data_IF_571503503716
#
_entry.id   IF_571503503716
#
_cell.length_a   1.000
_cell.length_b   1.000
_cell.length_c   1.000
_cell.angle_alpha   90.00
_cell.angle_beta   90.00
_cell.angle_gamma   90.00
#
_symmetry.space_group_name_H-M   'P 1'
#
loop_
_entity.id
_entity.type
_entity.pdbx_description
1 polymer ?
#
# COMPACT_ATOMS: atom_id res chain seq x y z
N UNK A 1 -10.14 -16.60 9.59
CA UNK A 1 -8.91 -15.60 9.50
C UNK A 1 -8.22 -15.36 10.47
N UNK A 2 -8.41 -14.85 11.61
CA UNK A 2 -7.35 -14.66 13.01
C UNK A 2 -6.79 -15.88 12.95
N UNK A 3 -6.77 -17.14 12.98
CA UNK A 3 -6.07 -18.68 13.48
C UNK A 3 -5.34 -18.77 11.79
N UNK A 4 -5.60 -18.09 10.66
CA UNK A 4 -4.64 -18.13 9.53
C UNK A 4 -3.74 -17.16 9.50
N UNK A 5 -3.94 -15.92 9.87
CA UNK A 5 -2.82 -15.09 10.11
C UNK A 5 -2.25 -15.30 11.39
N UNK A 6 -2.08 -16.00 12.35
CA UNK A 6 -1.48 -16.80 13.55
C UNK A 6 -0.36 -17.69 12.33
N UNK A 7 -1.28 -18.58 12.01
CA UNK A 7 -0.39 -19.81 11.60
C UNK A 7 0.72 -19.17 9.86
N UNK A 8 -0.20 -18.19 9.38
CA UNK A 8 0.62 -18.43 8.49
C UNK A 8 1.51 -17.07 8.16
N UNK A 9 1.27 -15.72 8.62
CA UNK A 9 1.38 -14.42 9.01
C UNK A 9 0.55 -13.63 7.54
N UNK A 10 -0.29 -14.35 7.14
CA UNK A 10 -1.12 -13.27 5.98
C UNK A 10 -2.71 -14.06 6.08
N UNK A 11 -3.08 -13.93 4.88
CA UNK A 11 -4.40 -13.67 4.63
C UNK A 11 -4.29 -14.38 2.78
N UNK A 12 -5.40 -15.28 2.32
CA UNK A 12 -5.64 -14.74 0.88
C UNK A 12 -5.94 -13.57 0.24
N UNK A 13 -5.92 -13.49 -0.84
CA UNK A 13 -6.50 -11.81 -1.30
C UNK A 13 -8.02 -11.93 -0.90
N UNK A 14 -8.47 -10.84 -0.53
CA UNK A 14 -10.31 -10.26 -0.24
C UNK A 14 -10.60 -9.05 -0.73
N UNK A 15 -12.12 -9.41 -0.95
CA UNK A 15 -12.59 -8.20 -1.26
C UNK A 15 -13.22 -7.04 0.26
N UNK A 16 -11.97 -6.51 0.54
CA UNK A 16 -12.07 -5.87 1.36
C UNK A 16 -13.40 -4.53 1.55
N UNK A 17 -13.30 -3.66 0.50
CA UNK A 17 -14.24 -2.65 -0.11
C UNK A 17 -14.71 -2.76 -1.25
N UNK A 18 -15.38 -2.04 -1.80
CA UNK A 18 -16.19 -2.35 -3.05
C UNK A 18 -15.42 -0.89 -4.31
N UNK A 19 -15.98 -0.98 -5.21
CA UNK A 19 -14.90 0.09 -6.50
C UNK A 19 -15.51 1.34 -6.10
N UNK A 20 -16.78 1.53 -5.49
CA UNK A 20 -17.10 2.93 -5.42
C UNK A 20 -16.56 3.51 -3.80
N UNK A 21 -16.28 2.82 -3.11
CA UNK A 21 -14.85 3.27 -2.31
C UNK A 21 -13.96 3.65 -2.50
N UNK A 22 -13.59 3.24 -3.44
CA UNK A 22 -11.99 3.37 -4.41
C UNK A 22 -12.29 4.36 -5.59
N UNK A 23 -13.43 5.01 -5.54
CA UNK A 23 -13.57 6.20 -6.95
C UNK A 23 -12.74 6.92 -6.27
N UNK A 24 -13.11 7.53 -5.37
CA UNK A 24 -12.42 9.21 -4.66
C UNK A 24 -10.87 9.04 -4.57
N UNK A 25 -10.22 7.74 -4.58
CA UNK A 25 -9.15 7.92 -4.62
C UNK A 25 -8.30 8.17 -6.11
N UNK A 26 -9.18 7.20 -6.66
CA UNK A 26 -8.66 7.17 -8.02
C UNK A 26 -9.02 8.26 -9.15
N UNK A 27 -10.00 8.82 -8.93
CA UNK A 27 -10.09 10.46 -9.04
C UNK A 27 -8.96 11.39 -8.73
N UNK A 28 -8.69 11.39 -7.53
CA UNK A 28 -7.87 12.57 -6.84
C UNK A 28 -6.45 11.74 -8.01
N UNK A 29 -6.10 10.39 -8.08
CA UNK A 29 -5.07 10.03 -8.82
C UNK A 29 -4.81 10.52 -10.09
N UNK A 30 -6.21 9.88 -10.99
CA UNK A 30 -6.07 10.49 -12.41
C UNK A 30 -6.13 12.43 -12.48
N UNK A 31 -6.49 13.05 -11.51
CA UNK A 31 -6.73 14.47 -11.75
C UNK A 31 -5.45 14.97 -11.03
N UNK A 32 -4.14 14.22 -10.63
CA UNK A 32 -3.08 14.75 -10.73
C UNK A 32 -2.23 14.16 -11.69
N UNK A 33 -2.86 12.92 -12.14
CA UNK A 33 -1.65 12.37 -13.39
C UNK A 33 -2.35 13.03 -14.71
N UNK A 34 -3.60 13.19 -15.13
CA UNK A 34 -3.90 13.32 -16.30
C UNK A 34 -3.32 13.64 -17.53
N UNK A 35 -2.79 14.88 -17.04
CA UNK A 35 -1.44 16.00 -18.09
C UNK A 35 -0.56 15.28 -18.48
N UNK A 36 -0.26 14.16 -17.85
CA UNK A 36 1.00 12.97 -17.77
C UNK A 36 0.42 11.78 -19.10
N UNK A 37 -0.85 11.47 -19.06
CA UNK A 37 -0.91 10.62 -19.83
C UNK A 37 -1.80 11.27 -21.34
N UNK A 38 -1.37 9.89 -22.12
CA UNK A 38 -2.07 10.31 -23.40
C UNK A 38 -3.25 10.36 -24.04
N UNK A 39 -3.77 11.16 -25.08
CA UNK A 39 -4.89 11.70 -25.30
C UNK A 39 -6.01 10.13 -25.23
N UNK A 40 -6.88 10.92 -24.58
CA UNK A 40 -8.41 9.93 -24.50
C UNK A 40 -9.31 10.20 -23.80
N UNK A 41 -10.46 9.36 -24.35
CA UNK A 41 -11.67 9.34 -23.46
C UNK A 41 -11.60 10.08 -22.52
N UNK A 42 -12.66 11.03 -22.18
CA UNK A 42 -12.79 11.47 -20.56
C UNK A 42 -13.76 10.93 -19.88
N UNK A 43 -14.94 10.43 -20.91
CA UNK A 43 -15.71 9.74 -20.14
C UNK A 43 -15.32 8.17 -19.95
N UNK A 44 -13.96 7.32 -20.14
CA UNK A 44 -13.89 6.43 -19.51
C UNK A 44 -14.01 6.03 -17.96
N UNK A 45 -13.97 4.76 -17.56
CA UNK A 45 -14.33 4.64 -15.94
C UNK A 45 -12.81 5.01 -15.69
N UNK A 46 -12.64 5.39 -14.19
CA UNK A 46 -11.64 6.29 -13.93
C UNK A 46 -10.67 4.87 -13.38
N UNK A 47 -11.10 3.92 -12.76
CA UNK A 47 -10.29 2.96 -13.45
C UNK A 47 -9.38 2.20 -14.40
N UNK A 48 -9.80 2.23 -15.77
CA UNK A 48 -9.00 2.60 -16.84
C UNK A 48 -8.53 3.59 -17.23
N UNK A 49 -8.64 4.81 -16.98
CA UNK A 49 -8.38 6.08 -16.73
C UNK A 49 -6.88 6.56 -16.71
N UNK A 50 -6.91 5.60 -14.90
CA UNK A 50 -5.73 5.61 -14.33
C UNK A 50 -4.50 4.19 -15.00
N UNK A 51 -5.13 3.43 -15.83
CA UNK A 51 -4.83 2.22 -16.54
C UNK A 51 -3.91 3.26 -17.56
N UNK A 52 -3.77 4.40 -17.50
CA UNK A 52 -3.54 4.89 -19.68
C UNK A 52 -2.31 5.02 -19.44
N UNK A 53 -1.36 4.95 -20.75
CA UNK A 53 0.03 5.43 -20.91
C UNK A 53 0.07 6.41 -21.15
N UNK A 54 0.96 6.95 -20.67
CA UNK A 54 2.03 7.72 -20.26
C UNK A 54 2.86 8.90 -21.44
N UNK A 55 2.07 10.14 -22.00
CA UNK A 55 3.00 10.98 -23.34
C UNK A 55 4.00 10.77 -23.46
N UNK A 56 4.87 11.13 -22.28
CA UNK A 56 6.05 10.67 -21.66
C UNK A 56 6.11 10.54 -19.96
N UNK A 57 7.02 9.68 -19.84
CA UNK A 57 6.86 8.80 -18.46
C UNK A 57 7.24 10.35 -17.49
N UNK A 58 7.05 10.54 -16.31
CA UNK A 58 7.23 11.55 -15.30
C UNK A 58 8.58 10.46 -15.07
N UNK A 59 9.54 11.84 -14.47
CA UNK A 59 10.81 11.32 -13.92
C UNK A 59 10.74 10.84 -12.26
N UNK A 60 11.43 10.47 -11.77
CA UNK A 60 11.72 10.26 -9.71
C UNK A 60 11.00 11.90 -8.83
N UNK A 61 11.23 12.83 -9.41
CA UNK A 61 10.81 14.14 -8.70
C UNK A 61 9.34 13.85 -8.89
N UNK A 62 8.71 14.19 -10.17
CA UNK A 62 7.37 14.65 -10.21
C UNK A 62 6.71 13.35 -9.76
N UNK A 63 7.05 12.34 -9.94
CA UNK A 63 6.08 10.53 -9.21
C UNK A 63 6.22 11.02 -7.91
N UNK A 64 7.52 11.22 -7.33
CA UNK A 64 7.42 11.32 -5.60
C UNK A 64 6.71 12.27 -5.08
N UNK A 65 6.40 13.54 -6.08
CA UNK A 65 5.22 14.65 -6.06
C UNK A 65 4.21 14.48 -6.17
N UNK A 66 4.08 13.36 -6.97
CA UNK A 66 2.60 12.75 -7.07
C UNK A 66 1.75 12.08 -6.25
N UNK A 67 2.61 10.75 -5.54
CA UNK A 67 2.26 10.42 -4.71
C UNK A 67 2.22 10.91 -3.08
N UNK A 68 3.22 12.13 -3.28
CA UNK A 68 2.83 12.83 -2.16
C UNK A 68 1.77 13.24 -1.61
N UNK A 69 1.11 14.27 -2.73
CA UNK A 69 -0.01 14.61 -3.28
C UNK A 69 -1.42 13.61 -2.54
N UNK A 70 -1.43 12.12 -3.26
CA UNK A 70 -1.83 11.22 -3.11
C UNK A 70 -2.24 11.10 -1.09
N UNK A 71 -0.96 11.16 -0.47
CA UNK A 71 -0.31 10.47 0.95
C UNK A 71 -1.37 11.35 1.34
N UNK A 72 -0.91 13.12 1.53
CA UNK A 72 -1.51 13.99 2.09
C UNK A 72 -2.91 14.58 1.89
N UNK A 73 -3.37 14.49 0.51
CA UNK A 73 -5.24 14.26 0.50
C UNK A 73 -6.13 13.34 1.11
N UNK A 74 -7.25 14.24 1.36
CA UNK A 74 -8.31 13.52 1.97
C UNK A 74 -8.72 12.10 1.79
N UNK A 75 -8.30 12.11 0.62
CA UNK A 75 -9.46 10.86 -0.07
C UNK A 75 -8.89 9.37 0.87
N UNK A 76 -7.52 9.12 0.88
CA UNK A 76 -6.91 8.34 1.27
C UNK A 76 -7.23 8.40 2.96
N UNK A 77 -7.11 9.56 3.40
CA UNK A 77 -7.47 9.76 5.02
C UNK A 77 -8.78 9.06 5.16
N UNK A 78 -10.12 8.98 4.71
CA UNK A 78 -11.35 8.35 4.12
C UNK A 78 -11.21 6.99 3.61
N UNK A 79 -10.72 6.85 3.01
CA UNK A 79 -10.44 5.03 2.61
C UNK A 79 -9.98 4.68 3.93
N UNK A 80 -8.83 4.51 4.44
CA UNK A 80 -8.46 4.06 5.73
C UNK A 80 -9.23 3.93 7.04
N UNK A 81 -10.06 5.09 6.96
CA UNK A 81 -10.87 5.29 8.01
C UNK A 81 -12.74 4.87 7.48
N UNK A 82 -12.84 4.58 6.42
CA UNK A 82 -14.14 3.66 6.09
C UNK A 82 -14.34 2.71 7.21
N UNK A 83 -15.69 2.38 7.01
CA UNK A 83 -16.82 1.00 7.88
C UNK A 83 -16.26 0.18 7.20
N UNK A 84 -15.89 0.06 6.08
CA UNK A 84 -15.65 -1.26 5.40
C UNK A 84 -14.28 -1.68 5.58
N UNK A 85 -13.53 -0.96 6.18
CA UNK A 85 -11.60 -1.66 5.90
C UNK A 85 -11.42 -1.79 7.56
N UNK A 86 -12.24 -0.56 8.49
CA UNK A 86 -12.36 -1.14 9.98
C UNK A 86 -13.70 -2.23 10.32
N UNK A 87 -14.11 -2.70 9.40
CA UNK A 87 -14.89 -4.10 9.51
C UNK A 87 -14.16 -4.90 9.22
N UNK A 88 -13.52 -4.97 8.39
CA UNK A 88 -12.66 -6.50 8.04
C UNK A 88 -11.44 -6.70 8.94
N UNK A 89 -10.80 -5.70 9.60
CA UNK A 89 -10.10 -5.36 10.60
C UNK A 89 -10.97 -6.40 12.15
N UNK A 90 -11.70 -5.65 12.53
CA UNK A 90 -12.55 -6.09 13.19
C UNK A 90 -12.81 -7.60 13.52
N UNK A 91 -13.58 -7.82 11.98
CA UNK A 91 -14.18 -9.53 11.61
C UNK A 91 -13.05 -10.31 11.76
N UNK A 92 -11.53 -9.40 11.44
CA UNK A 92 -10.37 -10.76 11.87
C UNK A 92 -9.90 -11.03 13.67
N UNK A 93 -9.67 -9.94 13.78
CA UNK A 93 -9.59 -9.65 15.15
C UNK A 93 -10.36 -9.86 16.55
N UNK A 94 -11.43 -9.41 16.30
CA UNK A 94 -12.37 -9.70 16.87
C UNK A 94 -12.57 -7.95 17.63
N UNK A 95 -11.73 -6.92 17.55
CA UNK A 95 -11.66 -5.94 17.83
C UNK A 95 -11.30 -4.61 17.46
N UNK A 96 -11.97 -3.59 17.44
CA UNK A 96 -11.48 -2.72 16.57
C UNK A 96 -10.04 -1.83 16.66
N UNK A 97 -9.41 -1.88 15.16
CA UNK A 97 -7.95 -1.89 15.11
C UNK A 97 -7.84 -0.42 15.50
N UNK A 98 -6.63 -0.29 16.21
CA UNK A 98 -5.57 1.19 16.33
C UNK A 98 -5.20 1.72 14.77
N UNK A 99 -5.22 2.60 14.57
CA UNK A 99 -4.69 3.35 13.52
C UNK A 99 -3.11 3.75 13.66
N UNK A 100 -2.55 2.63 12.65
CA UNK A 100 -0.98 2.90 12.23
C UNK A 100 -0.74 4.04 12.34
N UNK A 101 0.21 5.28 12.90
CA UNK A 101 0.81 6.21 12.20
C UNK A 101 1.06 6.04 10.89
N UNK A 102 1.52 4.95 10.33
CA UNK A 102 2.09 5.03 8.76
C UNK A 102 0.52 4.57 7.71
N UNK A 103 0.29 5.13 7.36
CA UNK A 103 -0.71 4.33 6.11
C UNK A 103 -0.42 5.40 5.04
N UNK A 104 0.07 4.68 3.50
CA UNK A 104 0.38 5.29 2.53
C UNK A 104 0.02 4.94 1.60
N UNK A 105 -0.49 5.52 0.31
CA UNK A 105 -0.44 5.08 -0.89
C UNK A 105 0.94 4.73 -1.51
N UNK A 106 0.92 4.25 -2.36
CA UNK A 106 1.92 3.64 -3.37
C UNK A 106 2.03 3.27 -4.56
N UNK A 107 2.27 3.67 -5.31
CA UNK A 107 2.37 2.54 -6.61
C UNK A 107 3.71 2.91 -7.74
N UNK A 108 3.54 2.13 -8.13
CA UNK A 108 5.25 1.59 -8.64
C UNK A 108 5.15 1.99 -10.48
N UNK A 109 6.00 2.57 -10.80
CA UNK A 109 6.67 1.93 -12.39
C UNK A 109 7.40 0.79 -12.77
N UNK A 110 6.87 0.17 -13.63
CA UNK A 110 7.74 -0.93 -14.05
C UNK A 110 8.88 -0.72 -14.34
N UNK A 111 9.27 0.78 -14.82
CA UNK A 111 10.43 0.80 -15.30
C UNK A 111 11.19 2.52 -14.63
N UNK A 112 10.73 2.42 -13.93
CA UNK A 112 11.28 3.05 -12.10
C UNK A 112 12.51 1.90 -12.09
N UNK A 113 13.50 2.12 -12.11
CA UNK A 113 14.70 0.95 -11.43
C UNK A 113 13.84 1.18 -9.85
N UNK A 114 12.79 0.46 -9.57
CA UNK A 114 12.63 -0.03 -8.11
C UNK A 114 14.03 -0.73 -7.51
N UNK A 115 14.56 -0.03 -6.58
CA UNK A 115 15.37 -1.08 -6.22
C UNK A 115 14.66 -2.57 -5.84
N UNK A 116 14.79 -3.61 -6.41
CA UNK A 116 14.11 -4.75 -5.83
C UNK A 116 14.32 -4.22 -4.42
N UNK A 117 13.09 -4.59 -3.52
CA UNK A 117 13.06 -4.57 -2.15
C UNK A 117 13.62 -5.77 -1.79
N UNK A 118 14.91 -5.31 -1.11
CA UNK A 118 15.40 -6.64 -0.61
C UNK A 118 14.44 -7.06 0.32
N UNK A 119 14.66 -8.40 0.25
CA UNK A 119 13.52 -8.98 1.20
C UNK A 119 13.38 -8.51 2.75
N UNK A 120 12.44 -8.08 3.34
CA UNK A 120 12.58 -7.51 4.28
C UNK A 120 11.77 -7.75 5.66
N UNK A 121 11.68 -7.43 6.59
CA UNK A 121 10.36 -7.27 7.49
C UNK A 121 10.25 -5.55 8.03
N UNK A 122 9.05 -5.10 7.78
CA UNK A 122 8.79 -3.46 8.16
C UNK A 122 9.11 -3.35 9.07
N UNK A 123 9.15 -3.82 10.76
CA UNK A 123 9.82 -3.99 12.09
C UNK A 123 11.36 -3.57 11.95
N UNK A 124 12.10 -4.39 10.61
CA UNK A 124 13.62 -3.80 10.81
C UNK A 124 13.73 -2.61 9.80
N UNK A 125 13.22 -1.93 9.44
CA UNK A 125 12.92 -0.88 8.99
C UNK A 125 12.58 0.35 10.04
N UNK A 126 12.09 0.03 11.10
CA UNK A 126 11.23 0.91 12.05
C UNK A 126 12.98 0.57 13.02
N UNK A 127 13.07 -0.21 13.21
CA UNK A 127 14.57 -0.05 14.19
C UNK A 127 15.77 0.34 13.79
N UNK A 128 15.96 0.12 12.42
CA UNK A 128 16.80 1.46 11.42
C UNK A 128 16.69 2.26 11.49
N UNK A 129 15.37 3.30 11.57
CA UNK A 129 15.03 4.55 11.76
C UNK A 129 15.09 5.20 12.93
N UNK A 130 15.42 4.20 13.91
CA UNK A 130 15.17 5.00 15.74
C UNK A 130 14.20 5.31 15.92
N UNK A 131 12.94 5.10 15.09
CA UNK A 131 11.46 5.16 15.36
C UNK A 131 11.01 4.35 16.99
N UNK A 132 11.24 4.65 18.11
CA UNK A 132 11.11 3.93 19.94
C UNK A 132 9.72 3.79 19.49
N UNK A 133 9.11 4.88 19.19
CA UNK A 133 7.64 4.89 19.37
C UNK A 133 6.76 3.53 18.68
N UNK A 134 7.51 2.88 17.47
CA UNK A 134 7.54 2.29 16.46
C UNK A 134 8.13 0.54 17.10
N UNK A 135 9.41 1.05 17.33
CA UNK A 135 9.55 -0.08 18.18
C UNK A 135 8.56 -1.38 18.88
N UNK A 136 8.81 -3.01 19.06
CA UNK A 136 7.90 -3.79 19.56
C UNK A 136 6.29 -3.43 19.37
N UNK A 137 5.96 -2.84 18.61
CA UNK A 137 4.43 -2.74 17.69
C UNK A 137 4.75 -4.10 16.87
N UNK A 138 3.45 -4.42 17.21
CA UNK A 138 2.91 -5.67 16.23
C UNK A 138 1.85 -5.28 15.35
N UNK A 139 2.42 -4.44 14.03
CA UNK A 139 1.29 -4.11 13.14
C UNK A 139 0.95 -5.29 12.31
N UNK A 140 -0.44 -4.87 11.88
CA UNK A 140 -1.26 -5.77 10.96
C UNK A 140 -1.40 -4.82 9.70
N UNK A 141 -1.18 -5.39 8.59
CA UNK A 141 -1.10 -4.10 7.68
C UNK A 141 -1.79 -4.85 6.42
N UNK A 142 -2.85 -3.71 6.29
CA UNK A 142 -4.12 -4.05 4.65
C UNK A 142 -3.17 -3.45 3.54
N UNK A 143 -3.28 -4.48 2.72
CA UNK A 143 -2.52 -4.08 1.18
C UNK A 143 -3.68 -3.78 0.47
N UNK A 144 -4.17 -2.84 -0.17
CA UNK A 144 -4.84 -2.30 -1.14
C UNK A 144 -4.94 -2.20 -1.96
N UNK A 145 -5.30 -3.24 -3.03
CA UNK A 145 -5.14 -2.31 -4.92
C UNK A 145 -6.05 -1.73 -5.42
N UNK A 146 -5.70 -0.28 -5.58
CA UNK A 146 -6.31 0.26 -6.36
C UNK A 146 -7.12 -0.31 -7.91
N UNK A 147 -6.72 -1.37 -8.73
CA UNK A 147 -6.94 -1.95 -9.77
C UNK A 147 -6.79 -2.82 -9.79
N UNK A 148 -6.63 -3.88 -8.53
CA UNK A 148 -6.43 -5.19 -8.33
C UNK A 148 -4.76 -5.56 -8.61
N UNK A 149 -4.44 -6.21 -8.34
CA UNK A 149 -3.19 -6.97 -9.01
C UNK A 149 -2.80 -8.47 -9.35
N UNK A 150 -1.97 -8.37 -10.01
CA UNK A 150 -2.05 -10.37 -10.15
C UNK A 150 -0.51 -10.84 -10.42
N UNK A 151 -0.50 -12.00 -10.45
CA UNK A 151 1.11 -12.68 -10.25
C UNK A 151 2.40 -12.17 -11.02
N UNK A 152 2.35 -10.90 -11.68
CA UNK A 152 3.13 -10.12 -12.46
C UNK A 152 3.18 -8.64 -11.62
N UNK A 153 2.24 -8.10 -10.40
CA UNK A 153 2.43 -6.82 -10.48
C UNK A 153 2.27 -6.62 -8.53
N UNK A 154 2.13 -8.15 -8.45
CA UNK A 154 1.45 -8.32 -6.85
C UNK A 154 2.68 -8.10 -5.62
N UNK A 155 2.49 -8.12 -4.24
CA UNK A 155 3.73 -8.08 -3.44
C UNK A 155 3.51 -9.80 -3.15
N UNK A 156 4.95 -10.31 -2.84
CA UNK A 156 5.33 -11.44 -2.44
C UNK A 156 5.40 -11.76 -0.92
N UNK A 157 5.16 -12.58 -0.10
CA UNK A 157 4.98 -12.79 0.86
C UNK A 157 5.45 -14.35 1.50
N UNK A 158 6.59 -14.44 2.39
CA UNK A 158 6.96 -15.81 2.70
C UNK A 158 6.34 -16.22 3.90
N UNK A 159 5.41 -17.60 3.95
CA UNK A 159 4.76 -17.95 4.98
C UNK A 159 5.77 -18.08 5.76
N UNK A 160 4.77 -18.25 6.99
CA UNK A 160 5.78 -18.06 8.35
C UNK A 160 6.47 -17.41 8.91
N UNK A 161 7.03 -16.23 8.16
CA UNK A 161 8.13 -15.60 8.07
C UNK A 161 8.16 -14.48 9.81
N UNK A 162 7.00 -14.45 9.86
CA UNK A 162 6.89 -13.63 10.94
C UNK A 162 7.21 -14.07 12.15
N UNK A 163 7.02 -15.52 12.45
CA UNK A 163 7.31 -16.30 13.92
C UNK A 163 8.75 -16.13 13.85
N UNK A 164 9.79 -15.80 12.95
CA UNK A 164 11.46 -16.16 13.04
C UNK A 164 12.27 -14.59 13.85
N UNK A 165 11.22 -13.95 14.19
CA UNK A 165 11.82 -12.42 14.89
C UNK A 165 13.07 -11.83 14.27
N UNK A 166 13.12 -10.78 14.39
CA UNK A 166 14.47 -9.79 14.05
C UNK A 166 15.48 -10.25 15.20
N UNK A 167 16.00 -11.17 15.13
CA UNK A 167 16.80 -11.36 15.95
C UNK A 167 18.00 -10.82 16.26
N UNK A 168 18.26 -9.41 16.65
CA UNK A 168 19.81 -8.62 16.26
C UNK A 168 19.95 -8.33 15.04
N UNK A 169 19.29 -7.15 14.97
CA UNK A 169 19.86 -6.07 13.87
C UNK A 169 21.06 -5.55 14.21
N UNK A 170 22.27 -6.07 13.73
CA UNK A 170 23.94 -5.14 14.22
C UNK A 170 23.57 -4.14 12.59
N UNK A 171 24.06 -3.33 13.11
CA UNK A 171 24.35 -2.23 11.93
C UNK A 171 25.79 -2.89 11.33
N UNK A 172 25.73 -3.20 10.18
CA UNK A 172 26.84 -3.10 9.44
C UNK A 172 27.39 -2.01 9.42
N UNK A 173 28.44 -1.41 9.89
CA UNK A 173 29.19 -0.46 9.43
C UNK A 173 29.81 -0.28 8.29
N UNK A 174 29.90 0.41 7.17
CA UNK A 174 30.20 0.45 5.79
C UNK A 174 31.47 1.34 5.81
#
# INVERSE_FOLDING_TARGET
>A
MAQEIARRGMTDAQRVVDESALAPIQEALYATSRELLEDHDPDLPVAERINLPFKKRPDTETWNALCSKINAGPELGGLIHSEAVLSAFEGIFGEAPRAFPISKFRANFPALKISNYAWHQDEGTWFAVKNLDLADKSPVTLWLSLNGADARDSIELVEGSHDLGLKNHFFIER
#
